data_IF_614353177793
#
_entry.id   IF_614353177793
#
_cell.length_a   1.000
_cell.length_b   1.000
_cell.length_c   1.000
_cell.angle_alpha   90.00
_cell.angle_beta   90.00
_cell.angle_gamma   90.00
#
_symmetry.space_group_name_H-M   'P 1'
#
loop_
_entity.id
_entity.type
_entity.pdbx_description
1 polymer ?
#
# COMPACT_ATOMS: atom_id res chain seq x y z
N UNK A 1 5.46 -15.18 -25.95
CA UNK A 1 6.58 -16.46 -25.02
C UNK A 1 6.10 -16.35 -23.42
N UNK A 2 6.11 -17.63 -22.74
CA UNK A 2 6.08 -18.06 -21.25
C UNK A 2 7.40 -17.04 -20.65
N UNK A 3 6.99 -16.66 -19.38
CA UNK A 3 8.31 -15.97 -18.94
C UNK A 3 7.36 -15.95 -17.44
N UNK A 4 8.33 -16.83 -16.55
CA UNK A 4 8.66 -17.05 -14.79
C UNK A 4 8.74 -16.27 -14.15
N UNK A 5 8.12 -15.73 -13.46
CA UNK A 5 8.43 -14.34 -12.03
C UNK A 5 8.14 -15.48 -10.58
N UNK A 6 9.32 -14.79 -9.99
CA UNK A 6 9.65 -15.14 -8.79
C UNK A 6 8.68 -13.57 -7.98
N UNK A 7 8.35 -13.32 -7.12
CA UNK A 7 8.14 -12.39 -6.28
C UNK A 7 8.41 -12.58 -4.84
N UNK A 8 9.18 -12.44 -3.76
CA UNK A 8 9.40 -12.58 -2.46
C UNK A 8 9.83 -10.98 -2.20
N UNK A 9 8.36 -11.24 -1.05
CA UNK A 9 8.16 -10.18 0.02
C UNK A 9 8.81 -10.47 1.46
N UNK A 10 9.54 -9.52 2.02
CA UNK A 10 9.97 -10.09 3.25
C UNK A 10 9.34 -9.00 4.05
N UNK A 11 8.27 -9.50 4.72
CA UNK A 11 7.60 -9.21 5.48
C UNK A 11 8.03 -8.79 6.90
N UNK A 12 7.86 -8.30 8.07
CA UNK A 12 8.49 -8.73 9.50
C UNK A 12 7.40 -9.60 10.40
N UNK A 13 6.24 -9.47 9.81
CA UNK A 13 5.58 -10.82 10.15
C UNK A 13 5.79 -12.30 9.62
N UNK A 14 5.77 -11.93 8.05
CA UNK A 14 6.15 -13.06 7.47
C UNK A 14 6.85 -13.02 6.32
N UNK A 15 7.27 -13.86 5.64
CA UNK A 15 8.23 -14.05 4.56
C UNK A 15 7.10 -15.09 3.49
N UNK A 16 6.88 -13.97 2.30
CA UNK A 16 5.69 -14.76 1.60
C UNK A 16 6.93 -14.77 -0.45
N UNK A 17 6.92 -16.10 -0.50
CA UNK A 17 7.44 -16.32 -2.12
C UNK A 17 6.65 -16.77 -2.62
N UNK A 18 6.24 -16.47 -4.14
CA UNK A 18 5.00 -15.82 -4.98
C UNK A 18 5.56 -16.68 -6.28
N UNK A 19 5.81 -17.60 -7.13
CA UNK A 19 5.38 -17.95 -8.63
C UNK A 19 4.54 -17.83 -9.23
N UNK A 20 4.76 -17.29 -10.69
CA UNK A 20 3.64 -16.94 -11.19
C UNK A 20 4.62 -17.00 -12.69
N UNK A 21 3.49 -17.56 -13.89
CA UNK A 21 3.58 -17.48 -15.40
C UNK A 21 2.80 -16.58 -15.89
N UNK A 22 3.81 -15.63 -16.71
CA UNK A 22 3.17 -14.44 -17.85
C UNK A 22 2.95 -15.67 -19.41
N UNK A 23 1.62 -15.75 -19.82
CA UNK A 23 1.96 -15.65 -20.97
C UNK A 23 0.79 -14.78 -22.22
N UNK A 24 1.10 -14.38 -22.66
CA UNK A 24 0.28 -13.60 -23.88
C UNK A 24 -0.67 -12.49 -22.72
N UNK A 25 0.00 -12.06 -22.12
CA UNK A 25 -0.24 -10.62 -21.05
C UNK A 25 -1.16 -10.87 -19.70
N UNK A 26 -1.47 -12.78 -19.94
CA UNK A 26 -1.94 -13.05 -18.92
C UNK A 26 -1.16 -14.09 -17.65
N UNK A 27 -1.69 -13.11 -16.54
CA UNK A 27 -1.18 -13.87 -15.26
C UNK A 27 -1.34 -14.85 -14.38
N UNK A 28 -0.67 -15.94 -14.18
CA UNK A 28 -1.22 -16.99 -13.69
C UNK A 28 -0.71 -17.75 -12.66
N UNK A 29 -0.49 -17.46 -11.31
CA UNK A 29 -0.13 -18.17 -10.02
C UNK A 29 0.22 -19.59 -9.86
N UNK A 30 1.27 -19.95 -9.90
CA UNK A 30 1.40 -21.67 -10.23
C UNK A 30 2.29 -22.12 -8.40
N UNK A 31 2.83 -21.46 -7.72
CA UNK A 31 3.08 -21.74 -6.74
C UNK A 31 2.77 -20.39 -5.75
N UNK A 32 3.27 -20.71 -3.87
CA UNK A 32 3.19 -19.96 -2.97
C UNK A 32 3.96 -21.26 -2.17
N UNK A 33 4.79 -19.94 -1.00
CA UNK A 33 5.15 -20.62 0.15
C UNK A 33 5.37 -19.55 0.93
N UNK A 34 4.98 -19.83 2.42
CA UNK A 34 4.89 -18.32 3.83
C UNK A 34 5.23 -19.39 4.42
N UNK A 35 6.47 -18.56 5.28
CA UNK A 35 7.48 -18.75 6.75
C UNK A 35 7.26 -17.66 7.32
N UNK A 36 7.05 -17.73 8.88
CA UNK A 36 6.98 -17.09 9.63
C UNK A 36 8.47 -15.89 9.89
N UNK A 37 8.22 -14.46 9.93
CA UNK A 37 9.54 -14.09 9.84
C UNK A 37 10.16 -14.54 10.75
N UNK A 38 11.89 -14.28 10.82
CA UNK A 38 12.60 -14.42 11.64
C UNK A 38 13.79 -13.90 11.00
N UNK A 39 14.68 -13.32 12.12
CA UNK A 39 16.21 -12.10 12.02
C UNK A 39 15.56 -10.82 11.47
N UNK A 40 14.35 -10.16 11.18
CA UNK A 40 13.71 -9.20 11.18
C UNK A 40 13.16 -8.21 11.88
N UNK A 41 13.83 -6.85 12.02
CA UNK A 41 13.04 -6.05 13.17
C UNK A 41 12.98 -4.35 12.84
N UNK A 42 11.72 -4.19 12.43
CA UNK A 42 11.25 -2.43 12.44
C UNK A 42 11.52 -2.78 10.92
N UNK A 43 10.95 -3.42 10.09
CA UNK A 43 11.55 -3.69 8.52
C UNK A 43 12.92 -3.82 8.11
N UNK A 44 13.55 -3.93 8.67
CA UNK A 44 15.27 -4.26 8.52
C UNK A 44 16.07 -5.36 9.26
N UNK A 45 16.88 -6.41 8.33
CA UNK A 45 17.81 -7.64 8.60
C UNK A 45 18.39 -7.24 9.58
N UNK A 46 18.51 -7.83 10.94
CA UNK A 46 19.00 -7.93 12.15
C UNK A 46 19.78 -9.02 12.36
N UNK A 47 19.63 -10.02 11.86
CA UNK A 47 20.27 -11.29 12.04
C UNK A 47 19.98 -11.50 10.58
N UNK A 48 21.36 -12.32 9.45
CA UNK A 48 20.85 -12.37 8.09
C UNK A 48 21.47 -14.27 7.97
N UNK A 49 20.99 -14.86 8.80
CA UNK A 49 21.69 -16.42 8.92
C UNK A 49 19.99 -16.54 9.06
N UNK A 50 19.06 -16.02 10.20
CA UNK A 50 17.72 -16.17 10.96
C UNK A 50 16.89 -15.86 9.06
N UNK A 51 16.83 -14.54 9.11
CA UNK A 51 16.43 -14.08 7.60
C UNK A 51 16.72 -15.10 6.83
N UNK A 52 17.75 -15.52 6.05
CA UNK A 52 18.23 -16.10 5.36
C UNK A 52 17.59 -17.80 5.01
N UNK A 53 16.93 -18.19 6.45
CA UNK A 53 16.65 -19.17 6.15
C UNK A 53 15.16 -19.36 6.30
N UNK A 54 14.65 -18.06 6.57
CA UNK A 54 13.33 -18.01 6.68
C UNK A 54 12.72 -17.89 5.31
N UNK A 55 13.76 -16.94 4.72
CA UNK A 55 13.54 -16.77 2.91
C UNK A 55 13.70 -18.09 2.69
N UNK A 56 14.92 -19.41 2.49
CA UNK A 56 15.08 -20.16 1.91
C UNK A 56 14.08 -21.38 2.25
N UNK A 57 12.94 -21.44 3.17
CA UNK A 57 12.42 -21.73 3.53
C UNK A 57 10.53 -21.56 2.89
N UNK A 58 10.47 -20.33 2.58
CA UNK A 58 9.37 -19.60 1.90
C UNK A 58 8.96 -20.13 0.45
N UNK A 59 10.86 -19.98 0.10
CA UNK A 59 11.03 -20.55 -1.57
C UNK A 59 11.00 -21.99 -1.47
N UNK A 60 11.58 -22.41 -0.89
CA UNK A 60 11.53 -24.09 -0.94
C UNK A 60 9.84 -24.72 -0.91
N UNK A 61 8.80 -23.94 -0.48
CA UNK A 61 7.30 -24.13 -0.46
C UNK A 61 6.94 -23.61 -1.75
N UNK A 62 7.41 -22.76 -2.18
CA UNK A 62 6.63 -22.28 -3.12
C UNK A 62 7.51 -23.15 -4.66
N UNK A 63 8.21 -23.34 -4.76
CA UNK A 63 8.96 -24.12 -5.68
C UNK A 63 8.36 -25.55 -5.85
N UNK A 64 8.10 -25.88 -4.53
CA UNK A 64 7.63 -27.85 -4.32
C UNK A 64 6.46 -27.41 -5.60
N UNK A 65 5.38 -26.21 -4.65
CA UNK A 65 4.29 -25.61 -5.04
C UNK A 65 4.10 -25.99 -6.75
N UNK A 66 5.03 -25.34 -6.97
CA UNK A 66 5.02 -24.46 -8.68
C UNK A 66 5.94 -25.89 -9.83
N UNK A 67 6.42 -26.63 -8.96
CA UNK A 67 7.39 -27.45 -9.83
C UNK A 67 8.19 -27.24 -10.76
N UNK A 68 9.09 -25.93 -10.08
CA UNK A 68 9.97 -25.10 -10.77
C UNK A 68 11.14 -24.79 -10.11
N UNK A 69 12.15 -24.40 -10.52
CA UNK A 69 13.53 -24.20 -10.05
C UNK A 69 13.61 -22.85 -10.13
N UNK A 70 12.66 -21.94 -10.13
CA UNK A 70 13.54 -20.20 -10.46
C UNK A 70 14.39 -19.88 -9.40
N UNK A 71 15.16 -19.00 -9.45
CA UNK A 71 15.95 -18.25 -8.12
C UNK A 71 15.93 -16.94 -8.73
N UNK A 72 15.74 -16.25 -10.04
CA UNK A 72 16.16 -14.71 -10.06
C UNK A 72 14.73 -14.41 -9.52
N UNK A 73 14.57 -13.34 -8.75
CA UNK A 73 13.55 -12.58 -7.71
C UNK A 73 13.19 -11.27 -7.83
N UNK A 74 12.00 -10.77 -8.45
CA UNK A 74 11.95 -9.44 -7.61
C UNK A 74 11.60 -9.55 -5.93
N UNK A 75 12.10 -8.79 -4.86
CA UNK A 75 11.86 -8.76 -4.06
C UNK A 75 11.50 -7.36 -3.43
N UNK A 76 10.73 -7.50 -1.99
CA UNK A 76 10.30 -6.46 -1.37
C UNK A 76 11.62 -5.50 -0.40
N UNK A 77 11.40 -4.14 -0.44
CA UNK A 77 12.38 -3.35 0.70
C UNK A 77 10.92 -2.67 1.80
N UNK A 78 11.00 -2.51 2.89
CA UNK A 78 10.18 -1.95 3.39
C UNK A 78 10.63 -0.24 3.20
N UNK A 79 9.86 0.28 3.50
CA UNK A 79 10.04 2.32 4.14
C UNK A 79 11.34 2.54 4.90
N UNK A 80 11.46 1.57 6.20
CA UNK A 80 12.56 1.84 6.79
C UNK A 80 13.88 2.12 6.28
N UNK A 81 14.09 3.08 6.89
CA UNK A 81 15.45 3.22 6.58
C UNK A 81 15.35 4.09 4.83
N UNK A 82 14.46 4.42 4.04
CA UNK A 82 14.35 5.19 3.22
C UNK A 82 14.14 6.51 3.54
N UNK A 83 14.47 7.23 2.32
CA UNK A 83 14.29 8.76 2.23
C UNK A 83 13.67 9.24 0.66
N UNK A 84 12.87 10.19 0.75
CA UNK A 84 12.32 10.57 -0.49
C UNK A 84 12.87 11.96 -0.65
N UNK A 85 12.77 12.52 -1.70
CA UNK A 85 13.40 13.62 -2.16
C UNK A 85 12.76 13.74 -3.62
N UNK A 86 11.89 15.31 -3.88
CA UNK A 86 11.74 15.58 -5.22
C UNK A 86 12.95 16.41 -6.06
N UNK A 87 12.92 16.42 -7.26
CA UNK A 87 13.77 16.78 -7.61
C UNK A 87 13.79 17.34 -9.19
N UNK A 88 14.20 17.82 -10.09
CA UNK A 88 13.70 18.40 -11.45
C UNK A 88 14.91 18.11 -12.00
N UNK A 89 14.63 17.93 -13.40
CA UNK A 89 16.32 18.11 -14.86
C UNK A 89 14.92 18.76 -15.81
N UNK A 90 16.19 19.34 -16.10
CA UNK A 90 15.74 20.24 -17.70
C UNK A 90 16.96 19.80 -18.90
N UNK A 91 16.19 19.99 -20.03
CA UNK A 91 17.35 19.17 -21.23
C UNK A 91 16.78 20.21 -22.36
N UNK A 92 17.71 20.90 -23.30
CA UNK A 92 17.55 20.80 -24.57
C UNK A 92 17.26 20.17 -25.97
N UNK A 93 16.37 19.95 -26.17
CA UNK A 93 15.91 18.80 -27.19
C UNK A 93 17.01 19.38 -28.38
N UNK A 94 17.99 18.66 -28.99
CA UNK A 94 18.80 19.33 -30.24
C UNK A 94 17.86 19.41 -31.36
N UNK A 95 17.37 18.34 -31.49
CA UNK A 95 16.46 17.85 -33.14
C UNK A 95 14.80 17.95 -32.65
N UNK A 96 14.67 18.86 -31.75
CA UNK A 96 13.39 19.07 -31.39
C UNK A 96 12.11 17.94 -31.68
N UNK A 97 12.20 17.00 -31.21
CA UNK A 97 11.88 15.57 -30.98
C UNK A 97 12.37 14.81 -30.05
N UNK A 98 11.21 14.27 -29.21
CA UNK A 98 11.64 13.78 -27.92
C UNK A 98 11.53 12.15 -28.28
N UNK A 99 12.88 11.25 -28.04
CA UNK A 99 12.70 9.99 -27.86
C UNK A 99 13.35 9.61 -26.20
N UNK A 100 13.00 7.86 -25.96
CA UNK A 100 13.62 7.33 -25.53
C UNK A 100 14.82 7.90 -24.44
N UNK A 101 15.79 8.45 -25.41
CA UNK A 101 17.05 8.67 -25.13
C UNK A 101 16.81 10.06 -24.35
N UNK A 102 16.27 11.05 -24.95
CA UNK A 102 16.02 12.43 -24.34
C UNK A 102 15.44 12.14 -22.96
N UNK A 103 14.11 11.39 -22.97
CA UNK A 103 13.70 11.33 -21.23
C UNK A 103 14.18 10.34 -20.77
N UNK A 104 15.20 9.58 -20.74
CA UNK A 104 16.31 9.08 -20.18
C UNK A 104 17.71 10.41 -19.55
N UNK A 105 17.71 10.99 -20.40
CA UNK A 105 18.67 12.04 -20.61
C UNK A 105 18.08 13.22 -19.37
N UNK A 106 16.76 13.40 -19.45
CA UNK A 106 16.67 14.16 -18.66
C UNK A 106 16.07 14.12 -16.90
N UNK A 107 16.09 12.87 -16.98
CA UNK A 107 15.55 11.99 -15.58
C UNK A 107 16.99 11.65 -15.16
N UNK A 108 18.36 11.65 -15.76
CA UNK A 108 19.76 11.69 -15.29
C UNK A 108 19.44 13.21 -14.72
N UNK A 109 19.84 13.93 -15.41
CA UNK A 109 19.78 15.81 -15.01
C UNK A 109 18.80 15.26 -13.98
N UNK A 110 17.32 15.03 -13.98
CA UNK A 110 16.91 15.28 -12.29
C UNK A 110 18.01 14.31 -11.02
N UNK A 111 18.11 13.38 -11.35
CA UNK A 111 19.04 12.40 -10.65
C UNK A 111 20.18 13.49 -9.85
N UNK A 112 21.18 13.91 -10.85
CA UNK A 112 22.36 14.42 -10.43
C UNK A 112 22.06 15.84 -9.39
N UNK A 113 21.00 16.39 -9.97
CA UNK A 113 20.35 17.47 -9.23
C UNK A 113 20.01 17.21 -7.64
N UNK A 114 19.49 16.20 -7.78
CA UNK A 114 18.78 15.60 -6.36
C UNK A 114 19.83 15.51 -5.14
N UNK A 115 21.17 15.60 -4.82
CA UNK A 115 21.49 15.82 -3.82
C UNK A 115 22.04 14.77 -3.58
N UNK A 116 22.25 13.65 -3.31
CA UNK A 116 21.53 12.25 -2.19
C UNK A 116 22.86 12.27 -2.14
N UNK A 117 23.15 12.09 -0.38
CA UNK A 117 24.20 11.59 0.35
C UNK A 117 24.91 10.31 0.31
N UNK A 118 25.87 10.53 0.39
CA UNK A 118 26.78 8.70 -0.20
C UNK A 118 26.42 7.57 0.64
N UNK A 119 26.15 7.99 1.77
CA UNK A 119 25.13 6.12 2.46
C UNK A 119 24.38 5.92 1.90
N UNK A 120 23.25 6.86 1.01
CA UNK A 120 22.55 6.28 0.48
C UNK A 120 22.06 5.91 -1.02
N UNK A 121 21.45 4.78 -1.68
CA UNK A 121 21.31 3.99 -2.66
C UNK A 121 20.02 4.67 -3.29
N UNK A 122 20.00 4.80 -4.05
CA UNK A 122 18.40 4.96 -5.22
C UNK A 122 17.94 3.65 -5.30
N UNK A 123 16.80 3.46 -4.97
CA UNK A 123 15.51 2.59 -5.56
C UNK A 123 14.93 2.13 -6.60
N UNK A 124 14.47 3.40 -6.93
CA UNK A 124 13.20 4.70 -7.45
C UNK A 124 13.56 5.95 -7.82
N UNK A 125 13.65 6.30 -9.09
CA UNK A 125 13.59 7.39 -9.32
C UNK A 125 11.79 6.99 -10.27
N UNK A 126 10.63 7.89 -9.55
CA UNK A 126 9.50 8.16 -9.97
C UNK A 126 9.11 9.53 -10.73
N UNK A 127 8.53 9.49 -12.35
CA UNK A 127 8.33 10.51 -13.07
C UNK A 127 6.93 10.52 -12.38
N UNK A 128 6.62 11.76 -11.89
CA UNK A 128 5.44 12.33 -12.18
C UNK A 128 4.85 13.53 -12.69
N UNK A 129 5.58 14.05 -13.46
CA UNK A 129 5.28 15.72 -14.18
C UNK A 129 6.40 15.80 -15.32
N UNK A 130 5.56 15.85 -16.79
CA UNK A 130 6.26 16.50 -17.51
C UNK A 130 6.44 17.92 -17.90
N UNK A 131 6.99 18.68 -18.50
CA UNK A 131 6.57 19.75 -19.63
C UNK A 131 7.25 19.95 -20.98
N UNK A 132 7.35 20.47 -21.20
CA UNK A 132 7.47 20.76 -22.49
C UNK A 132 7.27 22.61 -23.17
N UNK A 133 8.40 22.74 -23.25
CA UNK A 133 8.47 24.18 -23.76
C UNK A 133 7.26 24.73 -22.70
N UNK A 134 6.10 25.75 -23.39
CA UNK A 134 5.34 26.34 -22.37
C UNK A 134 4.28 25.06 -22.08
N UNK A 135 4.48 24.13 -22.49
CA UNK A 135 3.24 23.21 -21.98
C UNK A 135 3.41 22.26 -21.08
N UNK A 136 2.58 22.45 -19.30
CA UNK A 136 2.50 21.85 -18.69
C UNK A 136 1.88 20.91 -18.98
N UNK A 137 1.93 19.47 -17.44
CA UNK A 137 1.41 18.43 -17.07
C UNK A 137 1.08 17.44 -18.24
N UNK A 138 2.17 16.95 -19.34
CA UNK A 138 2.56 16.14 -20.09
C UNK A 138 2.39 14.67 -19.34
N UNK A 139 1.66 13.83 -19.24
CA UNK A 139 2.06 12.28 -19.03
C UNK A 139 3.16 11.56 -20.16
N UNK A 140 2.82 11.81 -20.76
CA UNK A 140 3.72 11.05 -21.92
C UNK A 140 4.30 11.81 -22.92
N UNK A 141 5.64 12.20 -22.77
CA UNK A 141 6.22 13.07 -23.63
C UNK A 141 6.79 12.80 -25.29
N UNK A 142 6.31 11.02 -24.88
CA UNK A 142 7.65 10.43 -26.27
C UNK A 142 6.59 10.74 -27.80
N UNK A 143 7.79 10.57 -28.71
CA UNK A 143 7.09 11.12 -29.83
C UNK A 143 6.76 13.00 -30.48
N UNK A 144 6.83 13.72 -28.99
CA UNK A 144 6.35 15.09 -29.12
C UNK A 144 7.46 15.68 -29.63
N UNK A 145 7.29 16.80 -30.36
CA UNK A 145 7.79 17.86 -30.66
C UNK A 145 7.93 19.27 -29.61
N UNK A 146 9.20 19.43 -29.29
CA UNK A 146 9.30 20.57 -28.66
C UNK A 146 11.27 20.44 -28.41
N UNK A 147 11.40 21.76 -27.58
CA UNK A 147 13.12 22.01 -27.83
C UNK A 147 13.43 22.27 -26.38
N UNK A 148 12.35 22.34 -25.59
CA UNK A 148 13.08 22.00 -24.17
C UNK A 148 12.15 21.33 -23.34
N UNK A 149 12.82 19.67 -22.65
CA UNK A 149 11.67 19.16 -22.00
C UNK A 149 12.29 19.16 -20.51
N UNK A 150 11.77 19.02 -19.73
CA UNK A 150 11.54 18.89 -18.29
C UNK A 150 11.28 18.11 -17.48
N UNK A 151 11.16 17.40 -16.52
CA UNK A 151 10.50 16.35 -15.59
C UNK A 151 10.80 16.37 -14.20
N UNK A 152 9.88 15.92 -13.61
CA UNK A 152 9.88 16.39 -12.54
C UNK A 152 9.76 14.84 -11.61
N UNK A 153 10.21 14.64 -11.24
CA UNK A 153 10.29 13.18 -10.41
C UNK A 153 10.77 12.83 -8.37
N UNK A 154 10.10 12.00 -8.41
CA UNK A 154 10.61 11.45 -6.83
C UNK A 154 11.41 10.49 -6.51
N UNK A 155 12.27 10.80 -6.20
CA UNK A 155 13.60 9.76 -5.87
C UNK A 155 13.51 9.16 -4.26
N UNK A 156 13.23 7.57 -4.26
CA UNK A 156 13.41 7.20 -3.15
C UNK A 156 14.54 6.37 -3.10
N UNK A 157 15.39 6.52 -2.03
CA UNK A 157 16.68 6.11 -1.50
C UNK A 157 16.39 5.74 -0.33
N UNK A 158 17.46 4.63 -0.05
CA UNK A 158 17.69 3.56 1.13
C UNK A 158 19.09 3.95 1.82
N UNK A 159 19.50 3.32 3.02
CA UNK A 159 20.52 3.44 3.58
C UNK A 159 21.09 2.18 3.03
N UNK A 160 22.14 2.16 2.49
CA UNK A 160 23.72 1.56 1.87
C UNK A 160 23.89 -0.08 2.92
N UNK A 161 23.87 0.39 4.23
CA UNK A 161 24.12 -0.55 5.21
C UNK A 161 23.15 -1.95 5.16
N UNK A 162 21.32 -0.82 5.46
CA UNK A 162 20.55 -1.70 5.58
C UNK A 162 20.10 -2.35 4.14
N UNK A 163 20.52 -1.96 3.27
CA UNK A 163 20.24 -2.73 1.59
C UNK A 163 21.71 -3.85 1.58
N UNK A 164 22.22 -3.75 2.11
CA UNK A 164 23.71 -4.13 2.22
C UNK A 164 23.31 -5.48 3.07
N UNK A 165 22.94 -5.48 4.04
CA UNK A 165 22.18 -6.86 4.52
C UNK A 165 21.32 -7.71 4.36
N UNK A 166 20.21 -6.62 3.52
CA UNK A 166 19.36 -7.40 2.95
C UNK A 166 19.34 -7.97 1.72
N UNK A 167 20.28 -7.70 0.59
CA UNK A 167 21.26 -8.26 -0.27
C UNK A 167 22.38 -9.32 0.27
N UNK A 168 22.63 -9.89 0.95
CA UNK A 168 23.30 -10.73 1.55
C UNK A 168 22.04 -11.72 2.33
N UNK A 169 21.35 -11.33 2.89
CA UNK A 169 20.17 -12.09 3.46
C UNK A 169 19.68 -13.01 2.11
N UNK A 170 18.92 -12.57 1.36
CA UNK A 170 18.73 -13.27 -0.34
C UNK A 170 19.59 -13.70 -0.67
N UNK A 171 21.09 -13.24 -0.95
CA UNK A 171 21.98 -14.70 -1.75
C UNK A 171 22.02 -15.44 -1.21
N UNK A 172 22.50 -15.14 0.60
CA UNK A 172 22.76 -16.53 0.89
C UNK A 172 21.15 -17.81 1.27
N UNK A 173 20.15 -17.10 1.00
CA UNK A 173 19.05 -17.94 0.69
C UNK A 173 18.79 -18.96 -0.97
N UNK A 174 20.39 -18.15 -2.05
CA UNK A 174 20.57 -18.98 -2.78
C UNK A 174 19.54 -18.01 -4.09
N UNK A 175 19.14 -16.85 -3.77
CA UNK A 175 18.52 -16.04 -4.63
C UNK A 175 19.18 -14.94 -5.34
N UNK A 176 19.05 -14.63 -6.16
CA UNK A 176 19.38 -13.85 -7.46
C UNK A 176 18.41 -12.63 -7.55
N UNK A 177 19.02 -11.42 -7.27
CA UNK A 177 17.74 -10.63 -7.01
C UNK A 177 18.01 -10.10 -8.23
N UNK A 178 16.65 -9.51 -9.50
CA UNK A 178 16.22 -9.31 -10.37
C UNK A 178 16.22 -7.60 -10.28
N UNK A 179 14.95 -7.41 -8.83
CA UNK A 179 14.85 -6.31 -8.71
C UNK A 179 14.19 -5.49 -7.22
N UNK A 180 14.64 -4.45 -6.68
CA UNK A 180 13.66 -4.19 -5.17
C UNK A 180 12.81 -3.47 -5.31
N UNK A 181 11.82 -3.42 -4.90
CA UNK A 181 10.91 -2.64 -5.14
C UNK A 181 10.36 -2.41 -3.62
N UNK A 182 9.91 -1.16 -3.28
CA UNK A 182 9.42 -0.68 -1.80
C UNK A 182 7.93 -1.58 -1.85
N UNK A 183 8.23 -1.85 -0.48
CA UNK A 183 6.41 -2.64 -0.06
C UNK A 183 5.64 -1.95 -0.33
N UNK A 184 5.53 -0.59 -0.03
CA UNK A 184 3.78 0.26 -0.02
C UNK A 184 3.86 0.67 -1.67
N UNK A 185 4.88 0.91 -2.30
CA UNK A 185 4.88 0.84 -3.90
C UNK A 185 4.27 -0.52 -4.26
N UNK A 186 4.62 -1.52 -4.18
CA UNK A 186 4.25 -3.17 -4.87
C UNK A 186 2.79 -3.14 -4.24
N UNK A 187 2.71 -2.88 -3.09
CA UNK A 187 0.75 -3.32 -2.26
C UNK A 187 -0.07 -2.31 -2.96
N UNK A 188 0.60 -1.09 -3.27
CA UNK A 188 -0.30 -0.02 -3.93
C UNK A 188 -0.72 -0.24 -5.46
N UNK A 189 0.27 -0.60 -6.27
CA UNK A 189 -0.36 -1.71 -7.65
C UNK A 189 -1.18 -2.57 -7.50
N UNK A 190 -0.98 -3.25 -6.55
CA UNK A 190 -1.90 -4.39 -6.15
C UNK A 190 -3.49 -3.82 -6.10
N UNK A 191 -3.65 -3.09 -5.37
CA UNK A 191 -5.13 -2.67 -4.27
C UNK A 191 -5.86 -1.15 -5.14
N UNK A 192 -5.11 -1.09 -5.70
CA UNK A 192 -5.72 0.52 -6.21
C UNK A 192 -5.63 0.26 -7.95
N UNK A 193 -6.90 0.67 -7.85
CA UNK A 193 -7.41 1.08 -9.98
C UNK A 193 -6.80 2.35 -10.04
N UNK A 194 -6.54 2.22 -11.87
CA UNK A 194 -5.96 3.47 -12.28
C UNK A 194 -6.87 4.38 -12.26
N UNK A 195 -8.48 4.38 -12.12
CA UNK A 195 -9.21 5.62 -11.85
C UNK A 195 -9.06 5.94 -10.76
N UNK A 196 -8.95 5.85 -9.32
CA UNK A 196 -8.39 5.80 -8.04
C UNK A 196 -7.19 6.86 -7.99
N UNK A 197 -6.35 6.02 -8.69
CA UNK A 197 -5.17 7.21 -8.79
C UNK A 197 -5.12 7.85 -9.61
N UNK A 198 -5.92 8.58 -10.94
CA UNK A 198 -6.08 9.35 -11.37
C UNK A 198 -7.11 10.27 -10.63
N UNK A 199 -7.80 10.42 -9.99
CA UNK A 199 -8.68 11.08 -8.99
C UNK A 199 -8.11 11.33 -7.72
N UNK A 200 -6.81 10.57 -7.37
CA UNK A 200 -5.92 10.71 -5.99
C UNK A 200 -6.81 10.05 -5.01
N UNK A 201 -5.38 9.49 -4.31
CA UNK A 201 -5.80 8.69 -3.53
C UNK A 201 -4.64 7.85 -2.76
N UNK A 202 -4.64 8.54 -1.02
CA UNK A 202 -3.54 7.88 -0.08
C UNK A 202 -4.21 6.48 0.12
N UNK A 203 -3.09 5.72 -0.46
CA UNK A 203 -2.72 4.43 0.11
C UNK A 203 -1.80 3.89 1.59
N UNK A 204 -2.00 3.22 2.37
CA UNK A 204 -1.82 2.74 3.55
C UNK A 204 -1.19 1.10 3.92
N UNK A 205 -0.29 0.97 3.55
CA UNK A 205 0.01 -0.65 3.99
C UNK A 205 0.21 -0.61 4.87
N UNK A 206 -1.13 -0.86 5.76
CA UNK A 206 -0.39 -1.13 7.57
C UNK A 206 -0.38 -2.48 8.15
N UNK A 207 1.15 -3.24 8.20
CA UNK A 207 1.81 -4.52 8.46
C UNK A 207 2.44 -4.52 10.27
N UNK A 208 3.28 -5.50 10.14
CA UNK A 208 3.29 -6.11 11.49
C UNK A 208 4.19 -5.10 11.97
N UNK A 209 5.08 -4.64 11.73
CA UNK A 209 6.14 -3.53 12.12
C UNK A 209 6.21 -2.14 11.80
N UNK A 210 5.26 -1.91 10.74
CA UNK A 210 5.24 -0.77 10.19
C UNK A 210 4.33 -0.27 9.39
N UNK A 211 3.44 0.95 9.09
CA UNK A 211 2.60 1.47 8.78
C UNK A 211 3.18 2.08 7.53
N UNK A 212 2.95 2.36 6.22
CA UNK A 212 3.53 2.90 4.80
C UNK A 212 2.89 3.68 4.44
N UNK A 213 2.17 4.78 4.17
CA UNK A 213 1.69 5.80 3.36
C UNK A 213 2.17 6.17 2.15
N UNK A 214 1.46 5.99 1.19
CA UNK A 214 1.78 6.59 -0.23
C UNK A 214 0.41 7.46 -0.70
N UNK A 215 0.54 8.21 -1.72
CA UNK A 215 -0.40 9.41 -2.09
C UNK A 215 -0.20 9.27 -3.52
N UNK A 216 -0.76 8.80 -4.06
CA UNK A 216 -1.02 8.98 -5.83
C UNK A 216 -2.29 9.82 -6.32
N UNK A 217 -1.78 10.62 -7.61
CA UNK A 217 -2.95 11.67 -7.94
C UNK A 217 -2.24 11.93 -9.46
N UNK A 218 -2.68 11.30 -10.24
CA UNK A 218 -2.69 11.82 -11.60
C UNK A 218 -1.84 10.56 -12.31
N UNK A 219 -2.10 9.65 -11.81
CA UNK A 219 -2.03 8.42 -12.04
C UNK A 219 0.10 8.46 -11.07
N UNK A 220 0.18 8.89 -10.90
CA UNK A 220 1.58 9.34 -10.08
C UNK A 220 1.62 8.90 -8.51
N UNK A 221 2.83 9.01 -7.85
CA UNK A 221 3.62 8.88 -7.08
C UNK A 221 4.21 10.18 -6.48
N UNK A 222 2.97 10.87 -5.70
CA UNK A 222 3.04 12.03 -5.34
C UNK A 222 3.72 12.57 -3.80
N UNK A 223 3.77 11.49 -3.17
CA UNK A 223 4.12 11.38 -1.71
C UNK A 223 4.63 10.06 -1.01
N UNK A 224 5.39 9.95 -0.32
CA UNK A 224 5.51 8.55 0.48
C UNK A 224 6.00 9.13 1.71
N UNK A 225 5.48 8.28 2.75
CA UNK A 225 5.72 8.60 4.35
C UNK A 225 5.82 7.07 4.87
N UNK A 226 6.64 6.94 5.69
CA UNK A 226 6.92 5.74 7.15
C UNK A 226 6.73 5.88 8.10
N UNK A 227 6.07 5.02 8.73
CA UNK A 227 5.57 4.71 10.14
C UNK A 227 6.58 3.23 10.87
N UNK A 228 6.88 3.85 11.87
CA UNK A 228 7.84 2.13 12.79
C UNK A 228 6.73 1.99 13.72
N UNK A 229 5.29 1.75 13.58
CA UNK A 229 4.37 1.29 14.64
C UNK A 229 3.68 -0.02 13.44
N UNK A 230 3.25 -0.81 13.82
CA UNK A 230 2.58 -1.98 13.12
C UNK A 230 1.93 -2.68 14.28
N UNK A 231 1.02 -3.98 13.55
CA UNK A 231 0.32 -4.51 14.41
C UNK A 231 0.79 -5.13 16.17
N UNK A 232 2.32 -6.13 15.89
CA UNK A 232 3.15 -5.96 16.68
C UNK A 232 3.30 -5.41 17.98
N UNK A 233 3.00 -3.95 18.02
CA UNK A 233 3.03 -3.00 19.16
C UNK A 233 1.79 -3.09 19.58
N UNK A 234 0.87 -3.50 18.88
CA UNK A 234 -0.74 -4.16 19.57
C UNK A 234 -0.30 -5.22 20.61
N UNK A 235 0.32 -6.40 19.95
CA UNK A 235 0.54 -7.29 20.69
C UNK A 235 1.75 -7.26 22.04
N UNK A 236 2.37 -6.52 21.85
CA UNK A 236 3.61 -5.95 23.06
C UNK A 236 2.83 -5.08 23.56
N UNK A 237 1.74 -4.42 23.55
CA UNK A 237 0.49 -3.70 24.80
C UNK A 237 0.12 -4.28 25.30
N UNK A 238 -0.52 -5.23 24.81
CA UNK A 238 -1.53 -6.38 25.57
C UNK A 238 -0.44 -7.31 26.14
N UNK A 239 0.76 -7.68 25.85
CA UNK A 239 1.37 -8.66 26.57
C UNK A 239 2.29 -7.78 27.85
N UNK A 240 2.35 -6.91 27.99
CA UNK A 240 2.54 -5.65 28.44
C UNK A 240 1.37 -5.46 30.18
N UNK A 241 0.41 -4.93 29.34
CA UNK A 241 -0.84 -4.49 29.83
C UNK A 241 -1.90 -5.96 30.42
N UNK A 242 -1.51 -7.28 29.94
CA UNK A 242 -2.67 -8.08 30.62
C UNK A 242 -1.02 -9.13 31.26
N UNK A 243 -0.20 -8.72 31.32
CA UNK A 243 1.34 -9.73 32.35
C UNK A 243 1.38 -11.02 31.66
N UNK A 244 1.32 -11.05 30.16
CA UNK A 244 1.28 -12.38 29.77
C UNK A 244 2.38 -12.72 28.58
N UNK A 245 2.43 -13.73 28.14
CA UNK A 245 3.49 -14.70 27.30
C UNK A 245 3.46 -13.46 26.15
N UNK A 246 4.22 -12.80 24.81
CA UNK A 246 3.89 -12.12 23.80
C UNK A 246 3.07 -13.04 22.77
N UNK A 247 3.42 -14.40 22.60
CA UNK A 247 2.86 -15.52 21.74
C UNK A 247 0.83 -15.54 22.26
N UNK A 248 0.97 -15.71 23.07
CA UNK A 248 -0.51 -15.70 24.01
C UNK A 248 -1.25 -14.38 24.02
N UNK A 249 -0.78 -13.05 23.94
CA UNK A 249 -0.72 -12.34 23.48
C UNK A 249 -1.43 -11.68 21.95
N UNK A 250 -0.89 -12.02 21.09
CA UNK A 250 -0.75 -12.44 19.76
C UNK A 250 -1.95 -13.18 19.51
N UNK A 251 -2.13 -14.36 20.18
CA UNK A 251 -3.62 -15.06 20.23
C UNK A 251 -4.46 -14.50 20.75
N UNK A 252 -4.31 -13.64 21.95
CA UNK A 252 -5.84 -12.66 22.30
C UNK A 252 -5.84 -11.36 21.60
N UNK A 253 -5.10 -10.80 20.50
CA UNK A 253 -5.00 -10.14 19.44
C UNK A 253 -6.15 -10.48 18.69
N UNK A 254 -5.65 -11.76 17.71
CA UNK A 254 -6.06 -12.55 16.45
C UNK A 254 -7.47 -12.81 17.12
N UNK A 255 -8.05 -13.63 18.05
CA UNK A 255 -9.04 -14.19 18.48
C UNK A 255 -10.15 -13.27 18.66
N UNK A 256 -9.74 -11.83 20.08
CA UNK A 256 -10.91 -11.32 20.28
C UNK A 256 -10.22 -9.41 19.87
N UNK A 257 -9.47 -9.25 19.31
CA UNK A 257 -9.22 -8.07 18.46
C UNK A 257 -10.63 -7.23 17.87
N UNK A 258 -11.10 -6.27 18.65
CA UNK A 258 -11.82 -5.91 18.18
C UNK A 258 -12.11 -4.18 18.32
N UNK A 259 -12.85 -2.90 17.41
CA UNK A 259 -12.62 -1.93 17.53
C UNK A 259 -13.82 -1.24 18.17
N UNK A 260 -14.76 -1.89 18.07
CA UNK A 260 -16.40 -1.55 18.05
C UNK A 260 -16.74 -1.65 19.55
N UNK A 261 -17.16 -0.61 20.18
CA UNK A 261 -17.12 -0.06 21.61
C UNK A 261 -18.57 -0.71 22.35
N UNK A 262 -19.58 -0.73 21.43
CA UNK A 262 -21.15 -1.18 21.22
C UNK A 262 -21.15 -2.36 21.59
N UNK A 263 -19.75 -3.28 21.03
CA UNK A 263 -19.89 -5.29 21.87
C UNK A 263 -20.53 -5.20 22.48
N UNK A 264 -21.29 -6.35 22.36
CA UNK A 264 -21.77 -7.07 24.03
C UNK A 264 -20.99 -7.94 24.48
N UNK A 265 -20.03 -8.48 23.85
CA UNK A 265 -18.62 -9.24 23.51
C UNK A 265 -17.53 -9.07 24.55
N UNK A 266 -18.00 -7.54 25.02
CA UNK A 266 -16.55 -6.67 25.60
C UNK A 266 -16.87 -6.95 27.78
N UNK A 267 -18.43 -7.48 27.75
CA UNK A 267 -18.60 -8.07 29.33
C UNK A 267 -17.81 -9.27 29.71
N UNK A 268 -17.46 -10.13 28.20
CA UNK A 268 -16.90 -11.77 28.65
C UNK A 268 -15.65 -11.45 29.05
N UNK A 269 -15.15 -12.40 29.87
CA UNK A 269 -13.96 -12.67 30.82
C UNK A 269 -13.49 -13.79 29.62
N UNK A 270 -12.17 -13.47 29.37
CA UNK A 270 -11.37 -14.36 28.81
C UNK A 270 -10.10 -15.20 30.29
N UNK A 271 -9.75 -16.58 30.12
CA UNK A 271 -8.71 -17.28 30.90
C UNK A 271 -7.70 -16.66 30.28
N UNK A 272 -6.10 -16.45 30.68
CA UNK A 272 -4.72 -16.31 30.27
C UNK A 272 -4.26 -16.71 31.42
N UNK A 273 -2.79 -17.20 30.59
CA UNK A 273 -1.75 -17.75 31.18
C UNK A 273 -0.99 -16.37 32.18
N UNK A 274 -0.66 -16.31 33.02
CA UNK A 274 0.16 -15.07 33.68
C UNK A 274 1.75 -15.10 33.58
N UNK A 275 2.55 -14.26 33.67
CA UNK A 275 4.40 -14.25 33.74
C UNK A 275 4.45 -13.78 35.38
N UNK A 276 5.19 -14.77 35.74
CA UNK A 276 5.44 -14.28 37.32
C UNK A 276 4.54 -14.58 38.11
N UNK A 277 3.73 -15.57 38.26
CA UNK A 277 3.12 -16.88 38.84
C UNK A 277 3.92 -18.02 39.16
N UNK A 278 3.39 -19.28 40.17
CA UNK A 278 3.28 -20.00 39.96
C UNK A 278 3.34 -21.32 38.62
N UNK A 279 3.11 -22.24 38.30
CA UNK A 279 3.51 -22.81 36.75
C UNK A 279 2.60 -23.21 37.20
N UNK A 280 0.99 -22.92 36.07
CA UNK A 280 -0.34 -22.45 35.26
C UNK A 280 -1.19 -21.79 36.12
N UNK A 281 -0.22 -20.60 36.85
CA UNK A 281 -1.57 -19.64 37.31
C UNK A 281 -2.25 -19.22 35.89
N UNK A 282 -3.47 -19.29 35.75
CA UNK A 282 -4.57 -18.56 34.73
C UNK A 282 -5.34 -17.17 35.40
N UNK A 283 -5.40 -16.07 35.07
CA UNK A 283 -6.05 -15.37 34.96
C UNK A 283 -6.90 -14.61 34.31
N UNK A 284 -8.80 -14.41 34.75
CA UNK A 284 -9.47 -13.80 34.45
C UNK A 284 -9.31 -12.44 33.68
N UNK A 285 -9.38 -12.32 32.27
CA UNK A 285 -9.16 -10.16 31.53
C UNK A 285 -10.58 -10.66 31.51
N UNK A 286 -11.25 -9.26 31.58
CA UNK A 286 -12.17 -8.65 30.79
C UNK A 286 -12.25 -8.08 29.46
N UNK A 287 -12.93 -8.69 28.19
CA UNK A 287 -12.70 -8.05 27.24
C UNK A 287 -12.78 -6.95 26.56
N UNK A 288 -13.27 -5.91 27.62
CA UNK A 288 -13.36 -4.40 27.32
C UNK A 288 -11.83 -3.95 27.37
N UNK A 289 -11.22 -4.63 28.42
CA UNK A 289 -9.22 -4.08 28.92
C UNK A 289 -8.65 -4.59 27.58
N UNK A 290 -8.76 -5.74 27.08
CA UNK A 290 -8.18 -6.34 25.65
C UNK A 290 -8.32 -5.50 24.70
N UNK A 291 -9.84 -4.55 24.23
CA UNK A 291 -10.17 -3.69 23.62
C UNK A 291 -9.97 -2.34 23.65
N UNK A 292 -9.79 -1.53 24.90
CA UNK A 292 -8.86 -0.61 25.64
C UNK A 292 -7.48 -0.46 24.88
N UNK A 293 -6.77 -1.27 25.40
CA UNK A 293 -5.53 -1.55 25.28
C UNK A 293 -5.36 -1.51 23.14
N UNK A 294 -6.05 -2.14 23.05
CA UNK A 294 -6.19 -1.92 21.08
C UNK A 294 -6.07 -0.74 20.46
N UNK A 295 -7.39 -0.41 20.96
CA UNK A 295 -8.32 0.77 20.39
C UNK A 295 -6.78 2.08 20.82
N UNK A 296 -6.28 2.12 21.66
CA UNK A 296 -5.53 3.24 22.06
C UNK A 296 -4.69 3.30 21.03
N UNK A 297 -4.30 1.72 21.05
CA UNK A 297 -2.51 2.02 19.94
C UNK A 297 -3.48 1.94 18.71
N UNK A 298 -4.24 1.75 18.26
CA UNK A 298 -4.94 1.88 16.77
C UNK A 298 -5.11 3.06 16.58
N UNK A 299 -5.65 4.21 17.50
CA UNK A 299 -6.41 4.95 17.18
C UNK A 299 -4.93 6.39 17.01
N UNK A 300 -4.22 5.76 18.23
CA UNK A 300 -3.01 6.65 18.32
C UNK A 300 -1.65 6.74 16.44
N UNK A 301 -1.68 5.41 16.34
CA UNK A 301 -1.54 5.36 14.83
C UNK A 301 -1.86 5.72 13.94
N UNK A 302 -3.45 6.06 13.92
CA UNK A 302 -4.37 6.33 12.08
C UNK A 302 -3.54 8.35 12.81
N UNK A 303 -3.69 8.16 13.90
CA UNK A 303 -3.40 10.17 14.12
C UNK A 303 -2.29 10.32 13.61
N UNK A 304 -1.40 9.66 14.07
CA UNK A 304 0.21 9.91 13.18
C UNK A 304 0.06 10.15 11.99
N UNK A 305 -0.64 8.47 11.54
CA UNK A 305 -0.99 8.71 10.21
C UNK A 305 -1.58 10.33 8.91
N UNK A 306 -2.67 10.34 9.50
CA UNK A 306 -3.72 11.54 9.20
C UNK A 306 -2.47 12.80 9.48
N UNK A 307 -1.82 13.28 10.87
CA UNK A 307 -0.59 13.86 10.42
C UNK A 307 0.06 14.20 9.46
N UNK A 308 0.93 12.89 9.45
CA UNK A 308 1.29 12.45 7.93
C UNK A 308 1.03 13.20 6.30
N UNK A 309 -0.34 12.70 6.48
CA UNK A 309 -1.01 13.38 5.81
C UNK A 309 -1.20 15.09 5.34
N UNK A 310 -1.57 15.53 6.80
CA UNK A 310 -1.69 16.44 6.61
C UNK A 310 -0.49 17.47 6.05
N UNK A 311 0.61 16.71 6.61
CA UNK A 311 2.10 17.54 6.27
C UNK A 311 2.36 17.36 4.81
N UNK A 312 1.95 16.52 4.20
CA UNK A 312 1.93 16.14 2.41
C UNK A 312 1.34 17.14 1.72
N UNK A 313 0.13 18.14 2.39
CA UNK A 313 -0.18 19.33 1.70
C UNK A 313 -1.03 18.76 -0.09
N UNK A 314 -1.46 17.42 0.30
CA UNK A 314 -2.12 16.95 -0.92
C UNK A 314 -3.39 16.26 -0.32
N UNK A 315 -3.75 16.42 0.76
CA UNK A 315 -5.31 15.70 1.32
C UNK A 315 -6.17 15.97 0.66
N UNK A 316 -6.44 17.71 0.18
CA UNK A 316 -7.45 18.60 -0.51
C UNK A 316 -7.90 18.11 -2.10
N UNK A 317 -6.60 17.34 -2.73
CA UNK A 317 -6.41 16.58 -3.73
C UNK A 317 -6.78 14.96 -3.91
N UNK A 318 -7.29 14.31 -2.88
CA UNK A 318 -7.79 13.14 -2.51
C UNK A 318 -9.20 12.71 -2.55
N UNK A 319 -9.64 12.72 -4.05
CA UNK A 319 -10.81 12.67 -4.73
C UNK A 319 -11.56 11.01 -4.30
N UNK A 320 -10.72 10.28 -4.72
CA UNK A 320 -10.84 8.73 -4.17
C UNK A 320 -10.97 8.19 -2.54
N UNK A 321 -10.35 9.40 -1.54
CA UNK A 321 -10.18 8.66 -0.49
C UNK A 321 -8.94 8.27 0.03
N UNK A 322 -9.21 7.52 1.21
CA UNK A 322 -8.15 6.63 1.63
C UNK A 322 -8.14 4.80 1.20
N UNK A 323 -7.37 4.50 0.93
CA UNK A 323 -7.34 3.01 0.67
C UNK A 323 -6.56 2.13 2.02
N UNK A 324 -6.61 1.61 2.81
CA UNK A 324 -6.03 0.99 4.06
C UNK A 324 -6.28 -0.94 3.04
N UNK A 325 -4.48 -1.07 3.01
CA UNK A 325 -4.48 -2.54 3.20
C UNK A 325 -3.24 -2.98 4.71
N UNK A 326 -2.89 -4.60 3.93
CA UNK A 326 -1.97 -5.08 5.02
C UNK A 326 -2.92 -6.16 6.30
N UNK A 327 -2.20 -6.45 6.82
CA UNK A 327 -2.26 -7.36 7.71
C UNK A 327 -3.03 -7.22 9.06
N UNK A 328 -2.53 -5.79 9.43
CA UNK A 328 -3.47 -4.73 10.37
C UNK A 328 -4.98 -4.62 10.19
N UNK A 329 -5.34 -4.41 8.74
CA UNK A 329 -6.91 -3.99 8.29
C UNK A 329 -7.72 -5.13 8.91
N UNK A 330 -7.34 -5.97 9.21
CA UNK A 330 -8.27 -7.64 9.63
C UNK A 330 -8.84 -7.36 11.10
N UNK A 331 -8.44 -5.89 11.48
CA UNK A 331 -9.18 -5.94 13.10
C UNK A 331 -10.58 -5.14 12.75
N UNK A 332 -11.76 -5.79 13.34
CA UNK A 332 -12.70 -4.86 13.10
C UNK A 332 -12.98 -3.68 13.48
N UNK A 333 -13.86 -3.20 12.90
CA UNK A 333 -14.03 -1.78 12.98
C UNK A 333 -12.59 -0.51 12.50
N UNK A 334 -11.69 -0.69 11.84
CA UNK A 334 -10.49 -0.23 11.73
C UNK A 334 -11.08 0.51 10.59
N UNK A 335 -11.76 0.28 9.59
CA UNK A 335 -12.81 1.26 8.93
C UNK A 335 -13.31 2.17 9.28
N UNK A 336 -13.88 2.04 10.13
CA UNK A 336 -14.88 3.03 10.63
C UNK A 336 -14.25 4.09 11.51
N UNK A 337 -13.18 3.40 12.47
CA UNK A 337 -12.07 4.30 12.84
C UNK A 337 -11.18 5.46 12.48
N UNK A 338 -11.01 4.81 11.37
CA UNK A 338 -9.81 4.83 10.27
C UNK A 338 -10.98 6.65 9.57
N UNK A 339 -12.39 5.79 9.18
CA UNK A 339 -12.92 7.44 8.66
C UNK A 339 -13.37 8.32 9.56
N UNK A 340 -12.93 8.21 10.89
CA UNK A 340 -13.47 8.92 11.48
C UNK A 340 -12.22 9.93 12.03
N UNK A 341 -11.78 9.24 11.80
CA UNK A 341 -9.88 10.26 12.27
C UNK A 341 -9.62 11.17 11.08
N UNK A 342 -9.31 10.50 9.94
CA UNK A 342 -9.10 10.98 8.40
C UNK A 342 -10.38 11.98 7.80
N UNK A 343 -11.12 11.67 8.46
CA UNK A 343 -12.60 12.52 8.35
C UNK A 343 -12.45 12.31 6.46
N UNK A 344 -12.01 11.41 6.06
CA UNK A 344 -12.42 10.89 4.31
C UNK A 344 -13.52 9.80 4.20
N UNK A 345 -13.84 9.23 2.98
CA UNK A 345 -14.20 7.76 2.74
C UNK A 345 -13.00 6.85 3.24
N UNK A 346 -13.17 5.70 3.50
CA UNK A 346 -12.17 4.27 3.36
C UNK A 346 -12.66 3.72 3.20
N UNK A 347 -11.82 2.46 2.25
CA UNK A 347 -12.45 1.33 2.06
C UNK A 347 -10.77 0.76 2.45
N UNK A 348 -11.29 -0.75 3.05
CA UNK A 348 -10.13 -1.77 2.74
C UNK A 348 -10.24 -2.63 1.54
N UNK A 349 -9.11 -2.30 0.94
CA UNK A 349 -8.38 -3.16 -0.20
C UNK A 349 -7.72 -4.68 0.21
N UNK A 350 -8.15 -5.26 -0.58
CA UNK A 350 -7.55 -6.98 -1.12
C UNK A 350 -7.06 -6.50 -2.53
N UNK A 351 -5.51 -7.80 -2.58
CA UNK A 351 -5.01 -7.61 -4.20
C UNK A 351 -6.08 -8.20 -5.08
N UNK A 352 -5.69 -6.77 -6.39
CA UNK A 352 -6.60 -7.52 -7.33
C UNK A 352 -5.99 -9.14 -7.87
N UNK A 353 -7.49 -9.47 -8.01
CA UNK A 353 -7.59 -11.50 -8.66
C UNK A 353 -6.63 -12.07 -9.80
N UNK A 354 -5.94 -12.47 -9.38
CA UNK A 354 -5.50 -12.87 -10.61
C UNK A 354 -5.38 -14.60 -10.85
N UNK A 355 -5.22 -15.10 -12.07
CA UNK A 355 -5.61 -16.39 -12.40
C UNK A 355 -4.71 -17.63 -11.83
N UNK A 356 -5.12 -18.78 -10.81
CA UNK A 356 -4.86 -19.61 -10.38
C UNK A 356 -4.55 -18.99 -8.61
N UNK A 357 -5.24 -18.02 -8.32
CA UNK A 357 -4.90 -17.35 -7.42
C UNK A 357 -5.70 -18.56 -6.37
N UNK A 358 -4.55 -18.89 -5.10
CA UNK A 358 -4.76 -19.84 -3.48
C UNK A 358 -5.46 -18.84 -2.92
N UNK A 359 -6.53 -19.39 -2.19
CA UNK A 359 -7.48 -18.66 -1.45
C UNK A 359 -6.60 -17.99 -0.23
N UNK A 360 -5.24 -18.07 0.20
CA UNK A 360 -4.53 -17.87 0.93
C UNK A 360 -4.15 -16.67 0.62
N UNK A 361 -4.25 -15.92 -1.05
CA UNK A 361 -3.54 -14.80 -1.50
C UNK A 361 -4.96 -13.86 -1.44
N UNK A 362 -5.94 -13.99 -1.23
CA UNK A 362 -7.15 -12.95 -1.20
C UNK A 362 -7.17 -12.17 0.10
N UNK A 363 -5.99 -11.75 0.43
CA UNK A 363 -6.05 -11.55 1.65
C UNK A 363 -5.32 -10.03 2.26
N UNK A 364 -5.52 -8.81 2.76
CA UNK A 364 -5.00 -7.38 2.70
C UNK A 364 -3.56 -7.89 2.86
N UNK A 365 -3.27 -8.84 3.71
CA UNK A 365 -1.73 -9.30 4.26
C UNK A 365 -0.50 -9.98 2.68
N UNK A 366 -1.09 -9.94 2.11
CA UNK A 366 -0.54 -10.21 0.74
C UNK A 366 -0.64 -9.12 -0.48
N UNK A 367 -1.02 -8.05 -0.33
CA UNK A 367 -1.27 -7.19 -1.45
C UNK A 367 0.61 -7.11 -1.99
N UNK A 368 1.48 -7.03 -1.12
CA UNK A 368 2.81 -6.68 -1.17
C UNK A 368 3.49 -7.72 -2.30
N UNK A 369 3.16 -9.04 -1.61
CA UNK A 369 3.71 -9.91 -2.34
C UNK A 369 2.85 -10.09 -3.76
N UNK A 370 1.61 -10.08 -4.05
CA UNK A 370 0.85 -9.87 -5.47
C UNK A 370 1.39 -8.70 -6.37
N UNK A 371 1.89 -7.77 -5.40
CA UNK A 371 2.06 -6.57 -6.05
C UNK A 371 3.77 -6.00 -6.78
N UNK A 372 4.60 -7.55 -5.90
CA UNK A 372 5.65 -7.50 -7.05
C UNK A 372 5.55 -8.78 -8.15
N UNK A 373 4.84 -9.65 -8.19
CA UNK A 373 4.63 -9.83 -9.55
C UNK A 373 4.03 -9.50 -10.23
N UNK A 374 2.85 -8.22 -10.44
CA UNK A 374 2.20 -7.40 -11.12
C UNK A 374 3.17 -6.17 -11.45
N UNK A 375 4.40 -5.89 -10.62
CA UNK A 375 5.54 -4.95 -11.14
C UNK A 375 6.62 -5.59 -11.93
N UNK A 376 6.67 -6.88 -11.61
CA UNK A 376 7.20 -7.81 -12.21
C UNK A 376 6.29 -7.92 -13.84
N UNK A 377 5.56 -7.94 -14.29
CA UNK A 377 4.51 -8.44 -15.24
C UNK A 377 4.50 -7.16 -16.16
N UNK A 378 4.77 -5.81 -15.46
CA UNK A 378 4.52 -4.51 -16.25
C UNK A 378 4.00 -3.71 -15.82
N UNK A 379 3.48 -3.88 -14.83
CA UNK A 379 2.47 -2.45 -14.02
C UNK A 379 3.34 -1.51 -12.68
N UNK A 380 4.13 -0.89 -13.44
CA UNK A 380 5.10 -0.03 -12.97
C UNK A 380 5.15 1.46 -13.23
N UNK A 381 5.13 2.58 -12.79
CA UNK A 381 5.13 3.98 -13.03
C UNK A 381 6.01 4.36 -14.62
N UNK A 382 5.62 4.68 -15.95
CA UNK A 382 5.81 4.99 -16.65
C UNK A 382 7.19 5.85 -16.58
N UNK A 383 8.53 5.29 -17.39
CA UNK A 383 9.84 5.93 -17.42
C UNK A 383 10.15 6.09 -15.97
N UNK A 384 9.81 4.71 -15.44
CA UNK A 384 10.42 4.34 -13.78
C UNK A 384 11.76 4.37 -13.94
N UNK A 385 13.10 4.59 -13.46
CA UNK A 385 13.97 4.17 -13.30
C UNK A 385 14.39 3.40 -11.94
N UNK A 386 14.62 1.65 -12.05
CA UNK A 386 14.47 0.95 -11.23
C UNK A 386 15.58 0.84 -10.57
N UNK A 387 15.73 -0.55 -8.99
CA UNK A 387 16.59 -0.56 -8.32
C UNK A 387 17.98 -1.02 -9.65
N UNK A 388 18.26 -1.38 -10.91
CA UNK A 388 19.35 -1.88 -11.37
C UNK A 388 19.36 -0.69 -12.46
N UNK A 389 18.88 0.72 -12.11
CA UNK A 389 19.26 1.65 -13.10
C UNK A 389 18.73 1.38 -14.59
N UNK A 390 17.78 0.42 -14.37
CA UNK A 390 16.89 0.60 -15.77
C UNK A 390 15.56 1.21 -16.49
N UNK A 391 15.74 1.73 -17.36
CA UNK A 391 14.71 2.66 -17.37
C UNK A 391 13.31 2.33 -17.69
N UNK A 392 12.30 1.63 -17.34
CA UNK A 392 10.90 1.20 -17.76
C UNK A 392 9.75 1.97 -18.43
N UNK A 393 9.47 1.80 -19.35
CA UNK A 393 8.42 1.92 -20.08
C UNK A 393 7.71 1.10 -20.58
N UNK A 394 6.51 1.38 -21.11
CA UNK A 394 5.60 0.80 -21.80
C UNK A 394 4.73 1.28 -23.10
N UNK A 395 5.15 0.22 -23.85
CA UNK A 395 4.81 0.86 -24.92
C UNK A 395 3.37 0.24 -25.42
N UNK A 396 2.52 1.75 -25.90
CA UNK A 396 1.24 1.29 -26.17
C UNK A 396 0.66 0.41 -27.52
N UNK A 397 1.88 0.31 -27.92
CA UNK A 397 1.34 -1.03 -29.30
C UNK A 397 1.14 -2.33 -28.33
N UNK A 398 1.81 -2.60 -27.10
CA UNK A 398 1.25 -3.99 -26.76
C UNK A 398 0.31 -4.10 -26.14
N UNK A 399 -0.61 -2.92 -25.38
CA UNK A 399 -2.09 -2.70 -24.83
C UNK A 399 -3.47 -2.73 -25.27
N UNK A 400 -3.35 -2.36 -26.82
CA UNK A 400 -4.76 -3.25 -27.56
C UNK A 400 -5.04 -4.23 -27.74
N UNK A 401 -4.69 -5.19 -27.20
CA UNK A 401 -4.86 -6.96 -27.66
C UNK A 401 -5.65 -7.13 -26.44
N UNK A 402 -5.72 -6.51 -25.67
CA UNK A 402 -6.34 -6.69 -23.81
C UNK A 402 -7.67 -6.42 -24.27
N UNK A 403 -8.75 -6.15 -24.66
CA UNK A 403 -10.05 -6.33 -24.91
C UNK A 403 -10.74 -7.45 -23.99
N UNK A 404 -11.46 -6.78 -22.86
CA UNK A 404 -11.71 -7.60 -21.57
C UNK A 404 -13.21 -8.76 -22.30
N UNK A 405 -13.35 -9.98 -21.82
CA UNK A 405 -14.15 -10.45 -22.51
C UNK A 405 -15.76 -9.92 -22.06
N UNK A 406 -16.23 -8.74 -21.76
CA UNK A 406 -17.33 -7.84 -21.34
C UNK A 406 -17.68 -7.20 -22.51
N UNK A 407 -16.62 -6.89 -23.18
CA UNK A 407 -16.52 -6.27 -24.68
C UNK A 407 -17.15 -6.67 -25.43
N UNK A 408 -16.60 -7.82 -25.44
CA UNK A 408 -16.72 -8.32 -27.30
C UNK A 408 -18.53 -9.19 -27.08
N UNK A 409 -19.21 -8.86 -25.85
CA UNK A 409 -20.35 -9.32 -25.72
C UNK A 409 -21.47 -8.29 -26.48
N UNK A 410 -21.13 -7.78 -26.36
CA UNK A 410 -22.14 -6.16 -26.18
C UNK A 410 -21.84 -6.23 -27.76
N UNK A 411 -20.73 -6.27 -28.39
CA UNK A 411 -20.55 -6.10 -30.22
C UNK A 411 -21.32 -7.22 -31.01
N UNK A 412 -22.07 -8.15 -30.46
CA UNK A 412 -22.70 -9.14 -31.07
C UNK A 412 -24.43 -9.27 -31.42
N UNK A 413 -24.71 -7.96 -30.62
CA UNK A 413 -26.53 -7.58 -30.94
C UNK A 413 -26.25 -7.28 -32.35
N UNK A 414 -26.75 -7.62 -33.11
CA UNK A 414 -27.34 -6.87 -34.39
C UNK A 414 -28.62 -6.22 -34.19
N UNK A 415 -28.72 -5.02 -35.18
CA UNK A 415 -29.69 -4.19 -34.67
C UNK A 415 -30.76 -4.94 -35.88
N UNK A 416 -31.68 -4.94 -34.68
CA UNK A 416 -33.09 -5.20 -35.43
C UNK A 416 -34.05 -4.05 -35.63
N UNK A 417 -34.41 -3.72 -36.90
CA UNK A 417 -35.42 -2.92 -36.97
C UNK A 417 -36.47 -2.23 -36.48
N UNK A 418 -36.45 -1.20 -36.90
CA UNK A 418 -37.78 -0.40 -36.52
C UNK A 418 -38.63 -1.21 -37.04
N UNK A 419 -39.82 -0.53 -36.40
CA UNK A 419 -41.19 -0.76 -36.82
C UNK A 419 -41.94 0.58 -36.35
N UNK A 420 -41.83 1.67 -36.31
CA UNK A 420 -42.89 2.47 -36.19
C UNK A 420 -43.86 1.88 -35.78
N UNK A 421 -44.73 2.68 -34.48
CA UNK A 421 -45.86 2.52 -34.19
C UNK A 421 -45.91 3.86 -33.53
N UNK A 422 -47.04 4.85 -34.43
CA UNK A 422 -47.72 6.29 -33.22
C UNK A 422 -48.77 5.87 -32.94
N UNK A 423 -48.53 6.17 -31.62
CA UNK A 423 -50.45 6.82 -31.04
C UNK A 423 -50.16 7.77 -29.86
N UNK A 424 -50.34 8.54 -29.92
CA UNK A 424 -50.28 9.69 -28.51
C UNK A 424 -51.09 9.49 -27.61
N UNK A 425 -50.74 10.08 -26.04
CA UNK A 425 -51.34 10.97 -25.58
C UNK A 425 -51.02 11.46 -24.33
N UNK A 426 -50.75 12.65 -24.12
CA UNK A 426 -49.98 12.99 -23.22
C UNK A 426 -49.85 13.20 -21.69
N UNK A 427 -49.27 12.87 -21.09
CA UNK A 427 -48.73 13.14 -19.29
C UNK A 427 -48.54 14.51 -18.97
N UNK A 428 -49.51 14.99 -18.83
CA UNK A 428 -48.77 16.85 -17.86
C UNK A 428 -48.04 16.07 -16.60
N UNK A 429 -46.76 16.59 -16.55
CA UNK A 429 -46.31 16.63 -15.46
C UNK A 429 -44.94 18.08 -15.63
N UNK A 430 -45.72 19.24 -14.70
CA UNK A 430 -44.98 20.01 -14.64
C UNK A 430 -43.78 20.13 -14.03
N UNK A 431 -42.29 20.57 -14.26
CA UNK A 431 -41.35 20.32 -13.80
C UNK A 431 -40.88 21.11 -12.57
N UNK A 432 -40.98 20.70 -11.08
CA UNK A 432 -40.94 21.57 -10.00
C UNK A 432 -39.27 22.82 -10.21
N UNK A 433 -40.12 23.79 -9.37
CA UNK A 433 -39.26 25.44 -10.25
C UNK A 433 -38.03 25.01 -9.16
N UNK A 434 -37.26 25.94 -9.39
CA UNK A 434 -35.88 25.74 -8.64
C UNK A 434 -36.06 26.29 -7.30
N UNK A 435 -37.13 26.87 -6.76
CA UNK A 435 -37.18 27.74 -5.37
C UNK A 435 -37.74 26.87 -4.80
N UNK A 436 -38.22 25.36 -4.86
CA UNK A 436 -38.51 23.99 -4.32
C UNK A 436 -37.58 23.43 -4.00
N UNK A 437 -36.09 23.49 -4.42
CA UNK A 437 -34.83 22.73 -4.21
C UNK A 437 -34.11 23.65 -3.60
N UNK A 438 -34.02 24.64 -3.12
CA UNK A 438 -33.42 25.62 -2.20
C UNK A 438 -34.36 25.58 -0.74
N UNK A 439 -35.59 25.04 -0.80
CA UNK A 439 -35.89 24.69 0.77
C UNK A 439 -35.43 23.53 1.71
N UNK A 440 -35.43 22.16 0.56
CA UNK A 440 -35.38 20.85 1.17
C UNK A 440 -33.95 21.25 1.33
N UNK A 441 -32.98 21.72 0.64
CA UNK A 441 -31.28 21.92 1.51
C UNK A 441 -30.90 22.87 2.91
N UNK A 442 -32.20 23.51 2.99
CA UNK A 442 -32.07 24.06 4.44
C UNK A 442 -32.20 23.67 5.69
N UNK A 443 -32.87 22.57 5.35
CA UNK A 443 -33.51 22.32 6.38
C UNK A 443 -31.85 20.60 6.97
N UNK A 444 -31.41 20.04 5.82
CA UNK A 444 -30.05 19.69 5.96
C UNK A 444 -29.12 19.77 6.85
N UNK A 445 -29.38 21.27 7.03
CA UNK A 445 -27.44 21.84 7.61
C UNK A 445 -27.91 22.48 9.14
N UNK A 446 -28.74 21.71 9.72
CA UNK A 446 -28.97 21.93 11.49
C UNK A 446 -28.23 20.92 12.10
N UNK A 447 -27.04 20.70 11.83
CA UNK A 447 -26.03 20.18 12.55
C UNK A 447 -26.07 20.53 13.65
N UNK A 448 -26.52 20.36 15.32
CA UNK A 448 -26.43 20.85 16.50
C UNK A 448 -24.62 20.91 16.61
N UNK A 449 -24.28 21.84 17.20
CA UNK A 449 -22.61 21.87 17.15
C UNK A 449 -22.81 21.39 18.78
N UNK A 450 -21.96 20.38 19.13
CA UNK A 450 -22.25 19.32 20.28
C UNK A 450 -21.07 20.19 20.52
N UNK A 451 -20.36 20.73 21.94
CA UNK A 451 -19.54 21.91 22.52
C UNK A 451 -19.07 20.38 23.67
N UNK A 452 -17.87 20.19 23.04
CA UNK A 452 -17.50 18.55 24.44
C UNK A 452 -17.00 19.19 25.47
N UNK A 453 -17.60 18.82 26.78
CA UNK A 453 -17.16 19.00 28.10
C UNK A 453 -15.83 18.82 28.28
N UNK A 454 -14.97 19.19 28.48
CA UNK A 454 -13.47 19.08 29.14
C UNK A 454 -13.04 18.19 30.54
N UNK A 455 -13.21 16.72 30.09
CA UNK A 455 -13.17 16.04 31.46
C UNK A 455 -11.70 16.22 31.70
N UNK A 456 -11.67 16.45 32.95
CA UNK A 456 -10.44 15.89 33.68
C UNK A 456 -9.66 15.11 33.42
N UNK A 457 -10.70 13.76 33.08
CA UNK A 457 -9.13 12.62 32.93
C UNK A 457 -8.72 12.47 31.90
N UNK A 458 -8.87 13.10 30.77
CA UNK A 458 -8.26 13.10 29.79
C UNK A 458 -6.71 13.93 29.87
N UNK A 459 -6.58 14.73 30.78
CA UNK A 459 -4.72 14.95 30.94
C UNK A 459 -4.01 14.17 31.48
N UNK A 460 -4.84 13.43 32.41
CA UNK A 460 -3.50 12.15 33.30
C UNK A 460 -3.46 11.30 32.66
N UNK A 461 -4.01 10.29 31.10
CA UNK A 461 -3.74 9.63 30.34
C UNK A 461 -2.93 10.31 29.19
N UNK A 462 -2.65 11.31 29.04
CA UNK A 462 -1.86 12.27 28.26
C UNK A 462 -0.95 12.15 28.58
N UNK A 463 -0.37 12.65 29.99
CA UNK A 463 0.89 12.80 30.87
C UNK A 463 1.34 11.34 31.51
N UNK A 464 0.76 9.99 31.39
CA UNK A 464 1.29 9.06 31.68
C UNK A 464 2.11 8.57 30.39
N UNK A 465 1.51 8.84 29.42
CA UNK A 465 2.05 8.10 27.95
C UNK A 465 3.23 9.42 27.70
N UNK A 466 3.10 10.98 27.78
CA UNK A 466 4.31 11.48 27.49
C UNK A 466 5.49 10.34 28.04
N UNK A 467 5.23 9.91 29.48
CA UNK A 467 6.36 9.64 30.37
C UNK A 467 7.32 8.42 30.21
N UNK A 468 6.10 7.55 29.28
CA UNK A 468 6.83 5.89 28.89
C UNK A 468 7.22 6.45 27.32
N UNK A 469 7.11 7.32 26.59
CA UNK A 469 7.50 7.46 25.18
C UNK A 469 8.99 8.26 25.56
N UNK A 470 9.72 9.19 26.58
CA UNK A 470 10.35 9.55 26.73
C UNK A 470 11.44 8.53 27.70
N UNK A 471 11.12 7.09 27.58
CA UNK A 471 11.97 6.26 28.20
C UNK A 471 11.94 5.23 27.15
N UNK A 472 11.75 5.17 25.74
CA UNK A 472 12.29 4.50 24.78
C UNK A 472 12.49 5.68 23.70
#
# INVERSE_FOLDING_TARGET
MEQTILGIDIGSTKISAIIATQKDGILNIIGTGFHKSQGLKKGSVTNIEQASRAIKNALTDARRVAGTNINKAVVSISGAYTKSTDSSGILHVPNNEIGLKEINRVIQTALYNASIPNEYEVIHILPYKFKLDDQDFIDDPMEMSGSRLEVFVRIITTQKSSLGNLKKAIKSAGVEISNIVLSSYASSIAVLSEAEKELGVACIDMGGSTCELMIHIGNSLRYNDFLGVGSNHITNDLAMGLYTPPNIAEQVKIQYGNLNKDSEALKDLIEIPSIGGEENTKKQVPLEVVYKIIYMRVEETLMILAKSLEQSNLKDQLGSGIVLTGGMTKLEGIRELASAIFAMPVRIAKPTELNGIFNDLKCPECSTAIGLILYASGKFTNYEVDSEKNIRFRSEKLSSDVVSPLSKAAAQMNPLQEKAITNTEPVNSVPKSAADIKQDLSDITKIKKIHPEETKEANAVVKFWRKLTQMF
#
